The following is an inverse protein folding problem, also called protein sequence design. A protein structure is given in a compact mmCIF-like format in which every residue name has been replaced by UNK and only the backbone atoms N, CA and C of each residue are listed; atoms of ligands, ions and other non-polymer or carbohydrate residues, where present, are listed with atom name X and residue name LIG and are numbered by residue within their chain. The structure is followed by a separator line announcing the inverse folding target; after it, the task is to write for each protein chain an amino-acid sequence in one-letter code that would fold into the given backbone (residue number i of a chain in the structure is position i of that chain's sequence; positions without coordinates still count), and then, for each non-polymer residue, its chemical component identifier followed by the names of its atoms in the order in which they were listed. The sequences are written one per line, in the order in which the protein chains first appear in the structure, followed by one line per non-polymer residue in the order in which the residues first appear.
data_IF_636941898061
#
_entry.id   IF_636941898061
#
_cell.length_a   1.000
_cell.length_b   1.000
_cell.length_c   1.000
_cell.angle_alpha   90.00
_cell.angle_beta   90.00
_cell.angle_gamma   90.00
#
_symmetry.space_group_name_H-M   'P 1'
#
loop_
_entity.id
_entity.type
_entity.pdbx_description
1 polymer ?
#
# COMPACT_ATOMS: atom_id res chain seq x y z
N UNK A 1 -42.88 -28.53 65.57
CA UNK A 1 -43.35 -29.62 64.82
C UNK A 1 -42.09 -30.88 64.68
N UNK A 2 -42.08 -31.74 64.98
CA UNK A 2 -41.05 -32.93 65.07
C UNK A 2 -40.33 -33.56 64.04
N UNK A 3 -39.21 -34.73 64.26
CA UNK A 3 -38.37 -34.91 63.21
C UNK A 3 -38.76 -36.28 63.13
N UNK A 4 -38.64 -36.52 62.25
CA UNK A 4 -38.20 -38.61 62.01
C UNK A 4 -38.05 -38.54 60.36
N UNK A 5 -37.08 -39.22 59.27
CA UNK A 5 -36.08 -39.98 59.73
C UNK A 5 -37.18 -41.72 59.20
N UNK A 6 -36.13 -42.73 58.78
CA UNK A 6 -35.83 -44.10 57.85
C UNK A 6 -37.43 -44.64 57.66
N UNK A 7 -36.32 -45.98 57.07
CA UNK A 7 -37.73 -46.93 56.92
C UNK A 7 -37.89 -47.18 55.50
N UNK A 8 -37.54 -48.34 54.84
CA UNK A 8 -37.80 -49.41 53.72
C UNK A 8 -39.39 -50.66 53.31
N UNK A 9 -39.69 -51.02 52.38
CA UNK A 9 -40.74 -51.91 52.35
C UNK A 9 -39.90 -52.97 51.50
N UNK A 10 -40.10 -54.12 51.31
CA UNK A 10 -39.28 -54.87 50.15
C UNK A 10 -40.05 -56.82 50.26
N UNK A 11 -39.98 -56.75 49.00
CA UNK A 11 -40.29 -58.40 48.71
C UNK A 11 -41.63 -59.47 49.84
N UNK A 12 -41.65 -60.62 49.19
CA UNK A 12 -40.91 -61.62 49.49
C UNK A 12 -41.53 -62.53 48.08
N UNK A 13 -40.75 -63.53 47.71
CA UNK A 13 -40.11 -64.91 48.30
C UNK A 13 -38.48 -65.29 47.65
N UNK A 14 -37.84 -65.71 47.62
CA UNK A 14 -37.17 -66.90 49.00
C UNK A 14 -36.99 -68.25 48.01
N UNK A 15 -36.31 -68.83 48.33
CA UNK A 15 -34.68 -69.00 48.45
C UNK A 15 -33.90 -69.72 48.34
N UNK A 16 -32.47 -69.66 48.34
CA UNK A 16 -31.07 -70.69 48.49
C UNK A 16 -30.51 -71.48 47.06
N UNK A 17 -29.75 -72.11 47.66
CA UNK A 17 -28.52 -71.93 47.97
C UNK A 17 -27.45 -72.51 47.00
N UNK A 18 -25.76 -71.85 46.75
CA UNK A 18 -24.50 -72.09 46.96
C UNK A 18 -23.67 -73.43 46.24
N UNK A 19 -22.87 -73.11 45.10
CA UNK A 19 -21.53 -73.34 45.29
C UNK A 19 -21.24 -74.42 44.60
N UNK A 20 -19.99 -74.00 43.65
CA UNK A 20 -18.57 -74.96 43.21
C UNK A 20 -17.99 -75.50 41.71
N UNK A 21 -17.36 -74.94 41.12
CA UNK A 21 -16.29 -75.05 40.22
C UNK A 21 -16.45 -75.90 39.28
N UNK A 22 -15.57 -75.80 38.28
CA UNK A 22 -14.79 -76.69 37.14
C UNK A 22 -15.65 -76.77 36.06
N UNK A 23 -15.12 -77.37 34.86
CA UNK A 23 -13.97 -76.99 33.80
C UNK A 23 -14.25 -77.31 32.73
N UNK A 24 -13.57 -77.01 31.38
CA UNK A 24 -12.60 -77.55 30.68
C UNK A 24 -13.54 -78.07 29.17
N UNK A 25 -13.07 -78.11 27.74
CA UNK A 25 -13.15 -78.66 26.51
C UNK A 25 -14.79 -79.07 25.93
N UNK A 26 -15.33 -78.68 24.77
CA UNK A 26 -13.95 -78.19 23.63
C UNK A 26 -15.48 -78.16 22.32
N UNK A 27 -15.57 -78.23 20.72
CA UNK A 27 -14.34 -77.95 19.97
C UNK A 27 -14.62 -77.55 18.51
N UNK A 28 -14.24 -77.40 17.63
CA UNK A 28 -14.60 -77.38 16.25
C UNK A 28 -15.23 -76.15 15.86
N UNK A 29 -14.10 -75.09 15.14
CA UNK A 29 -14.64 -74.65 13.80
C UNK A 29 -15.85 -74.28 12.71
N UNK A 30 -15.92 -72.83 12.54
CA UNK A 30 -16.32 -72.14 11.36
C UNK A 30 -15.79 -71.65 11.16
N UNK A 31 -15.40 -71.29 10.09
CA UNK A 31 -14.55 -70.19 8.98
C UNK A 31 -15.73 -68.86 9.10
N UNK A 32 -14.96 -67.84 9.50
CA UNK A 32 -15.62 -66.17 8.90
C UNK A 32 -14.14 -65.22 8.87
N UNK A 33 -13.73 -65.08 7.48
CA UNK A 33 -12.85 -64.12 7.56
C UNK A 33 -13.13 -62.50 8.08
N UNK A 34 -12.09 -62.35 9.04
CA UNK A 34 -11.73 -60.95 9.65
C UNK A 34 -11.18 -60.29 8.57
N UNK A 35 -11.71 -59.27 7.64
CA UNK A 35 -11.28 -58.65 6.98
C UNK A 35 -10.07 -57.66 7.20
N UNK A 36 -9.27 -57.64 7.53
CA UNK A 36 -8.05 -57.16 7.92
C UNK A 36 -7.69 -55.33 7.42
N UNK A 37 -8.40 -55.08 7.84
CA UNK A 37 -8.56 -53.02 7.51
C UNK A 37 -7.14 -52.60 7.75
N UNK A 38 -6.33 -53.22 6.80
CA UNK A 38 -4.54 -52.19 6.87
C UNK A 38 -5.16 -51.03 6.66
N UNK A 39 -4.91 -50.40 7.94
CA UNK A 39 -4.71 -48.96 8.12
C UNK A 39 -3.54 -48.39 7.27
N UNK A 40 -3.86 -47.61 6.26
CA UNK A 40 -2.52 -46.90 5.71
C UNK A 40 -1.03 -46.88 6.47
N UNK A 41 -0.39 -47.27 6.22
CA UNK A 41 0.84 -47.41 7.04
C UNK A 41 1.09 -45.99 7.55
N UNK A 42 1.39 -45.32 8.71
CA UNK A 42 1.91 -44.45 9.01
C UNK A 42 3.27 -44.34 8.32
N UNK A 43 3.46 -43.46 7.34
CA UNK A 43 4.89 -42.88 6.88
C UNK A 43 6.00 -42.48 7.74
N UNK A 44 6.76 -43.17 7.99
CA UNK A 44 8.02 -42.01 9.03
C UNK A 44 8.26 -41.31 8.83
N UNK A 45 7.88 -39.90 9.51
CA UNK A 45 7.70 -38.64 9.25
C UNK A 45 8.99 -38.13 9.21
N UNK A 46 9.25 -37.34 7.36
CA UNK A 46 10.68 -37.15 7.13
C UNK A 46 11.16 -36.06 8.41
N UNK A 47 12.44 -36.65 8.99
CA UNK A 47 13.54 -36.40 9.45
C UNK A 47 14.14 -34.87 9.66
N UNK A 48 13.49 -34.13 8.30
CA UNK A 48 14.53 -33.09 7.55
C UNK A 48 13.01 -31.84 7.68
N UNK A 49 12.35 -32.07 7.27
CA UNK A 49 10.99 -31.46 6.46
C UNK A 49 10.66 -31.52 5.39
N UNK A 50 9.56 -30.41 4.86
CA UNK A 50 9.74 -30.75 3.08
C UNK A 50 10.28 -30.83 2.41
N UNK A 51 10.66 -31.64 1.22
CA UNK A 51 11.64 -31.54 0.42
C UNK A 51 11.34 -33.20 -0.77
N UNK A 52 13.48 -33.17 -0.72
CA UNK A 52 13.96 -34.70 -1.25
C UNK A 52 14.63 -35.11 -0.40
N UNK A 53 14.32 -36.55 -0.08
CA UNK A 53 15.82 -37.24 0.27
C UNK A 53 16.77 -37.40 -0.99
N UNK A 54 18.14 -36.92 -0.49
CA UNK A 54 19.28 -37.52 -1.92
C UNK A 54 20.25 -38.18 -1.37
N UNK A 55 21.43 -38.48 -2.05
CA UNK A 55 22.28 -38.69 -2.09
C UNK A 55 23.50 -37.86 -1.39
N UNK A 56 24.57 -37.96 -0.30
CA UNK A 56 25.17 -37.16 0.12
C UNK A 56 26.14 -37.13 -0.96
N UNK A 57 27.53 -36.51 -0.45
CA UNK A 57 28.93 -36.10 -1.57
C UNK A 57 29.76 -37.24 -1.48
N UNK A 58 29.36 -38.72 -1.27
CA UNK A 58 29.74 -39.86 -1.21
C UNK A 58 29.31 -40.88 -1.92
N UNK A 59 27.67 -40.54 -2.35
CA UNK A 59 26.62 -41.02 -3.10
C UNK A 59 25.89 -42.35 -1.50
N UNK A 60 25.58 -41.76 -0.82
CA UNK A 60 25.04 -42.57 0.89
C UNK A 60 23.55 -41.82 0.36
N UNK A 61 22.69 -42.56 -0.30
CA UNK A 61 21.19 -42.80 -0.29
C UNK A 61 21.01 -41.81 0.86
N UNK A 62 19.64 -41.00 0.60
CA UNK A 62 19.10 -40.19 2.35
C UNK A 62 19.80 -39.61 3.13
N UNK A 63 21.21 -39.75 3.27
CA UNK A 63 21.88 -38.95 4.21
C UNK A 63 22.02 -37.16 3.58
N UNK A 64 21.28 -37.18 2.43
CA UNK A 64 21.79 -35.51 2.33
C UNK A 64 19.80 -35.12 2.34
N UNK A 65 19.70 -33.74 2.38
CA UNK A 65 18.07 -33.22 1.81
C UNK A 65 18.49 -32.64 0.01
N UNK A 66 17.23 -31.86 0.29
CA UNK A 66 17.10 -30.62 -0.86
C UNK A 66 15.70 -30.10 -0.88
N UNK A 67 16.03 -28.86 0.32
CA UNK A 67 14.02 -28.49 0.83
C UNK A 67 14.62 -27.92 2.49
N UNK A 68 13.47 -27.99 3.27
CA UNK A 68 12.86 -27.46 3.99
C UNK A 68 13.60 -28.17 5.26
N UNK A 69 13.96 -27.64 6.09
CA UNK A 69 14.83 -27.61 7.61
C UNK A 69 13.82 -27.36 8.52
N UNK A 70 13.16 -28.18 9.45
CA UNK A 70 12.48 -27.61 10.73
C UNK A 70 10.82 -28.25 10.68
N UNK A 71 9.86 -28.95 11.40
CA UNK A 71 8.51 -29.39 11.57
C UNK A 71 8.65 -30.28 10.18
N UNK A 72 8.03 -31.77 10.86
CA UNK A 72 9.13 -32.32 11.80
C UNK A 72 10.31 -32.72 11.77
N UNK A 73 10.66 -31.66 13.05
CA UNK A 73 12.11 -31.38 13.22
C UNK A 73 12.08 -30.23 14.29
N UNK A 74 12.63 -30.66 15.01
CA UNK A 74 12.45 -29.29 16.37
C UNK A 74 13.59 -28.42 16.15
N UNK A 75 14.00 -27.92 15.34
CA UNK A 75 15.69 -26.81 15.51
C UNK A 75 14.81 -25.52 15.72
N UNK A 76 13.40 -25.32 15.06
CA UNK A 76 13.12 -23.95 15.51
C UNK A 76 12.09 -23.90 16.11
N UNK A 77 12.57 -23.65 17.41
CA UNK A 77 11.80 -23.39 18.95
C UNK A 77 11.55 -21.65 18.98
N UNK A 78 10.02 -21.70 18.99
CA UNK A 78 9.10 -20.17 19.18
C UNK A 78 9.75 -19.51 17.94
N UNK A 79 10.00 -19.62 16.88
CA UNK A 79 9.88 -19.26 15.47
C UNK A 79 8.63 -20.31 14.31
N UNK A 80 7.87 -19.93 13.70
CA UNK A 80 7.02 -20.33 13.21
C UNK A 80 8.10 -20.69 11.72
N UNK A 81 7.56 -21.38 10.87
CA UNK A 81 7.80 -21.71 9.29
C UNK A 81 9.05 -21.69 9.37
N UNK A 82 9.61 -22.83 8.34
CA UNK A 82 11.16 -23.53 7.74
C UNK A 82 12.17 -22.73 7.72
N UNK A 83 13.24 -23.17 8.01
CA UNK A 83 14.94 -22.56 7.68
C UNK A 83 15.09 -23.82 6.30
N UNK A 84 16.40 -22.73 6.11
CA UNK A 84 17.14 -23.11 4.37
C UNK A 84 18.70 -23.38 4.83
N UNK A 85 19.55 -24.77 4.20
CA UNK A 85 20.46 -24.93 4.50
C UNK A 85 21.19 -23.90 3.62
N UNK A 86 22.21 -22.94 4.11
CA UNK A 86 23.63 -22.17 3.55
C UNK A 86 24.56 -22.53 3.66
N UNK A 87 24.78 -23.93 4.15
CA UNK A 87 26.62 -24.41 3.82
C UNK A 87 26.03 -26.14 2.83
N UNK A 88 25.88 -26.39 2.08
CA UNK A 88 25.47 -27.51 1.60
C UNK A 88 26.66 -28.36 1.09
N UNK A 89 27.86 -28.38 1.80
CA UNK A 89 29.02 -28.80 1.86
C UNK A 89 29.46 -29.59 3.06
N UNK A 90 28.62 -29.12 4.53
CA UNK A 90 29.04 -29.24 5.52
C UNK A 90 27.47 -30.20 5.83
N UNK A 91 27.89 -30.79 6.86
CA UNK A 91 26.66 -31.98 7.79
C UNK A 91 25.82 -30.88 8.60
N UNK A 92 24.44 -31.21 9.03
CA UNK A 92 24.23 -31.19 10.12
C UNK A 92 24.96 -31.71 11.66
N UNK A 93 25.14 -30.71 12.51
CA UNK A 93 25.93 -31.06 13.86
C UNK A 93 24.72 -32.53 14.44
N UNK A 94 26.37 -32.85 14.89
CA UNK A 94 26.11 -34.17 15.51
C UNK A 94 25.15 -34.12 17.04
N UNK A 95 25.33 -35.65 17.37
CA UNK A 95 24.27 -35.32 18.33
C UNK A 95 24.89 -35.03 19.81
N UNK A 96 24.05 -33.42 19.97
CA UNK A 96 24.88 -32.93 21.17
C UNK A 96 25.35 -31.75 20.48
N UNK A 97 25.80 -31.63 19.14
CA UNK A 97 25.95 -30.34 18.95
C UNK A 97 25.11 -29.28 18.17
N UNK A 98 24.13 -28.30 19.58
CA UNK A 98 23.31 -27.33 19.49
C UNK A 98 23.69 -26.16 18.35
N UNK A 99 22.14 -26.15 17.42
CA UNK A 99 22.13 -24.76 16.97
C UNK A 99 21.65 -23.87 17.66
N UNK A 100 22.49 -22.78 17.99
CA UNK A 100 22.03 -21.39 18.95
C UNK A 100 21.13 -20.95 18.71
N UNK A 101 20.36 -19.31 19.45
CA UNK A 101 19.29 -18.74 19.12
C UNK A 101 19.24 -18.45 17.52
N UNK A 102 18.20 -18.51 17.05
CA UNK A 102 17.52 -17.26 15.85
C UNK A 102 18.42 -15.85 16.18
N UNK A 103 19.18 -15.66 15.23
CA UNK A 103 20.26 -14.20 15.08
C UNK A 103 20.05 -13.75 13.84
N UNK A 104 19.51 -12.13 13.60
CA UNK A 104 19.87 -11.14 12.56
C UNK A 104 20.90 -11.00 12.15
N UNK A 105 21.28 -11.07 11.23
CA UNK A 105 22.58 -10.88 10.23
C UNK A 105 22.15 -9.72 8.90
N UNK A 106 22.98 -8.60 9.24
CA UNK A 106 23.44 -7.82 8.28
C UNK A 106 24.34 -8.19 6.94
N UNK A 107 25.31 -9.33 7.26
CA UNK A 107 26.07 -9.93 5.90
C UNK A 107 26.28 -10.78 6.47
N UNK A 108 26.52 -11.84 5.15
CA UNK A 108 27.17 -12.99 4.93
C UNK A 108 28.02 -13.64 4.20
N UNK A 109 29.10 -14.06 4.80
CA UNK A 109 30.08 -15.05 3.95
C UNK A 109 29.43 -16.46 3.94
N UNK A 110 30.17 -16.81 2.29
CA UNK A 110 30.20 -18.05 1.89
C UNK A 110 31.19 -19.04 2.32
N UNK A 111 30.59 -19.94 2.66
CA UNK A 111 32.18 -21.14 3.47
C UNK A 111 32.22 -22.00 1.67
N UNK A 112 31.46 -21.78 0.98
CA UNK A 112 31.84 -22.62 -0.32
C UNK A 112 32.87 -21.75 -1.31
N UNK A 113 32.72 -20.55 -0.85
CA UNK A 113 33.86 -19.40 -1.80
C UNK A 113 34.88 -18.71 -1.16
N UNK A 114 34.44 -18.03 0.20
CA UNK A 114 35.19 -17.84 1.33
C UNK A 114 34.72 -15.90 0.99
N UNK A 115 33.77 -15.82 0.14
CA UNK A 115 33.44 -14.35 -0.22
C UNK A 115 31.91 -14.10 0.62
N UNK A 116 31.78 -12.56 0.91
CA UNK A 116 30.81 -11.89 1.16
C UNK A 116 29.63 -11.84 0.18
N UNK A 117 28.44 -12.07 0.32
CA UNK A 117 27.55 -12.34 -0.45
C UNK A 117 27.02 -11.01 -0.72
N UNK A 118 26.38 -10.22 -1.80
CA UNK A 118 26.05 -8.45 -1.72
C UNK A 118 24.66 -8.90 -0.82
N UNK A 119 24.63 -7.04 -0.73
CA UNK A 119 23.62 -6.82 -0.09
C UNK A 119 22.60 -7.39 -1.18
N UNK A 120 22.31 -6.66 -2.15
CA UNK A 120 21.41 -7.09 -3.21
C UNK A 120 21.04 -9.22 -3.13
N UNK A 121 21.94 -9.89 -3.03
CA UNK A 121 21.61 -11.37 -3.02
C UNK A 121 21.20 -11.56 -1.94
N UNK A 122 21.40 -10.98 -0.50
CA UNK A 122 21.17 -11.27 1.06
C UNK A 122 19.58 -10.96 0.81
N UNK A 123 18.99 -9.63 -0.10
CA UNK A 123 17.75 -9.24 0.25
C UNK A 123 17.05 -10.23 -0.65
N UNK A 124 17.97 -10.74 -2.11
CA UNK A 124 17.17 -12.08 -3.06
C UNK A 124 16.84 -12.85 -2.34
N UNK A 125 17.76 -13.28 -1.46
CA UNK A 125 17.46 -14.68 -0.89
C UNK A 125 16.70 -14.42 0.27
N UNK A 126 16.40 -13.21 1.10
CA UNK A 126 15.26 -12.90 2.01
C UNK A 126 14.13 -12.68 1.36
N UNK A 127 13.93 -12.02 -0.17
CA UNK A 127 12.44 -12.25 -0.90
C UNK A 127 12.72 -13.74 -1.26
N UNK A 128 12.50 -14.91 -1.47
CA UNK A 128 12.56 -15.80 -1.46
C UNK A 128 12.27 -16.43 -0.97
N UNK A 129 12.92 -16.73 0.45
CA UNK A 129 12.16 -17.16 1.56
C UNK A 129 11.08 -16.85 2.31
N UNK A 130 10.52 -15.44 2.28
CA UNK A 130 9.68 -14.59 2.72
C UNK A 130 8.17 -15.10 1.94
N UNK A 131 8.58 -15.42 0.62
CA UNK A 131 7.35 -15.36 -0.53
C UNK A 131 7.39 -17.02 -0.14
N UNK A 132 8.34 -18.11 -0.52
CA UNK A 132 8.10 -19.48 -0.54
C UNK A 132 8.69 -19.82 0.29
N UNK A 133 8.99 -19.85 1.60
CA UNK A 133 9.86 -20.73 2.31
C UNK A 133 8.99 -21.50 3.22
N UNK A 134 7.90 -20.64 3.69
CA UNK A 134 6.98 -21.46 4.40
C UNK A 134 6.20 -22.00 3.80
N UNK A 135 6.45 -23.30 3.66
CA UNK A 135 6.07 -24.20 2.52
C UNK A 135 5.80 -25.68 2.63
N UNK A 136 4.73 -26.48 2.69
CA UNK A 136 4.81 -28.04 3.13
C UNK A 136 4.49 -28.92 1.38
N UNK A 137 4.95 -28.08 0.15
CA UNK A 137 5.02 -28.79 -1.32
C UNK A 137 6.77 -29.36 -0.98
N UNK A 138 7.13 -30.14 -1.31
CA UNK A 138 8.52 -30.97 -1.70
C UNK A 138 9.21 -30.02 -2.85
N UNK A 139 8.23 -29.54 -3.62
CA UNK A 139 8.47 -29.09 -5.09
C UNK A 139 9.18 -27.55 -4.88
N UNK A 140 8.52 -26.91 -4.31
CA UNK A 140 8.56 -25.48 -3.32
C UNK A 140 9.79 -25.61 -2.62
N UNK A 141 10.41 -26.26 -1.21
CA UNK A 141 10.94 -26.62 -0.35
C UNK A 141 12.25 -26.57 -1.65
N UNK A 142 12.34 -27.92 -2.17
CA UNK A 142 13.47 -28.03 -2.93
C UNK A 142 14.20 -26.95 -3.97
N UNK A 143 12.83 -26.01 -4.64
CA UNK A 143 13.52 -25.10 -5.10
C UNK A 143 14.25 -23.67 -4.28
N UNK A 144 13.57 -23.08 -3.59
CA UNK A 144 13.49 -22.18 -2.18
C UNK A 144 15.45 -22.28 -1.83
N UNK A 145 15.54 -24.43 -1.38
CA UNK A 145 16.46 -24.63 -1.16
C UNK A 145 17.97 -24.23 -2.17
N UNK A 146 17.60 -24.31 -3.54
CA UNK A 146 18.26 -24.21 -4.31
C UNK A 146 18.86 -22.55 -4.79
N UNK A 147 17.70 -21.71 -5.16
CA UNK A 147 17.66 -20.59 -4.89
C UNK A 147 18.31 -19.57 -3.32
N UNK A 148 18.20 -20.16 -2.45
CA UNK A 148 18.90 -19.56 -1.12
C UNK A 148 20.47 -19.97 -1.57
N UNK A 149 20.85 -21.45 -1.72
CA UNK A 149 22.74 -21.14 -1.86
C UNK A 149 22.80 -20.21 -3.63
N UNK A 150 22.00 -19.97 -4.60
CA UNK A 150 22.57 -19.60 -5.39
C UNK A 150 22.81 -17.90 -4.99
N UNK A 151 21.93 -17.48 -4.21
CA UNK A 151 22.57 -16.01 -3.75
C UNK A 151 23.28 -15.66 -2.61
N UNK A 152 23.70 -16.59 -1.65
CA UNK A 152 24.07 -17.19 -0.42
C UNK A 152 25.80 -17.64 -1.10
N UNK A 153 25.61 -18.06 -2.35
CA UNK A 153 27.22 -18.92 -2.36
C UNK A 153 27.72 -18.81 -4.10
N UNK A 154 27.10 -17.57 -4.63
CA UNK A 154 27.37 -17.27 -5.86
C UNK A 154 28.71 -17.64 -6.24
N UNK A 155 28.33 -18.23 -7.20
CA UNK A 155 29.90 -18.54 -8.05
C UNK A 155 30.30 -19.76 -7.27
N UNK A 156 29.69 -20.62 -6.17
CA UNK A 156 30.11 -22.18 -6.38
C UNK A 156 29.09 -23.19 -7.48
N UNK A 157 29.82 -24.18 -7.06
CA UNK A 157 29.05 -25.21 -7.50
C UNK A 157 27.56 -25.84 -7.71
N UNK A 158 27.22 -25.13 -6.52
CA UNK A 158 25.71 -25.09 -5.78
C UNK A 158 25.04 -24.06 -6.12
N UNK A 159 25.44 -22.88 -6.92
CA UNK A 159 24.90 -21.95 -7.53
C UNK A 159 24.17 -22.17 -8.33
N UNK A 160 23.01 -22.15 -8.76
CA UNK A 160 22.25 -21.56 -10.33
C UNK A 160 22.26 -20.70 -11.07
N UNK A 161 22.14 -20.34 -12.67
CA UNK A 161 22.17 -21.43 -13.39
C UNK A 161 23.25 -22.27 -13.63
N UNK A 162 24.77 -21.76 -13.10
CA UNK A 162 25.93 -22.66 -14.21
C UNK A 162 27.22 -23.36 -13.09
N UNK A 163 26.00 -23.47 -11.74
CA UNK A 163 26.50 -24.41 -10.32
C UNK A 163 26.23 -25.97 -10.43
N UNK A 164 27.41 -27.07 -11.46
CA UNK A 164 27.31 -28.27 -11.66
C UNK A 164 26.69 -29.07 -10.69
N UNK A 165 26.99 -28.91 -9.60
CA UNK A 165 25.83 -29.74 -8.37
C UNK A 165 24.64 -29.11 -7.79
N UNK A 166 24.41 -28.17 -8.27
CA UNK A 166 23.21 -27.89 -8.08
C UNK A 166 22.25 -28.20 -9.39
N UNK A 167 22.68 -27.95 -10.62
CA UNK A 167 21.80 -29.21 -11.62
C UNK A 167 22.00 -30.47 -11.60
N UNK A 168 22.29 -31.14 -10.86
CA UNK A 168 22.93 -32.43 -10.37
C UNK A 168 22.06 -32.77 -9.53
N UNK A 169 22.19 -32.02 -7.98
CA UNK A 169 20.83 -32.28 -6.92
C UNK A 169 19.53 -31.86 -7.84
N UNK A 170 19.10 -31.14 -8.54
CA UNK A 170 17.89 -30.72 -8.82
C UNK A 170 17.41 -31.73 -10.48
N UNK A 171 18.60 -32.57 -10.41
CA UNK A 171 18.15 -33.75 -11.15
C UNK A 171 18.33 -35.27 -11.39
N UNK A 172 18.59 -35.66 -9.26
CA UNK A 172 18.67 -36.61 -8.89
C UNK A 172 16.94 -37.50 -9.47
N UNK A 173 17.01 -38.68 -9.65
CA UNK A 173 15.59 -39.13 -10.04
C UNK A 173 14.62 -39.22 -9.49
N UNK A 174 14.45 -38.72 -7.47
CA UNK A 174 13.17 -38.67 -6.76
C UNK A 174 13.11 -37.18 -6.68
N UNK A 175 14.03 -36.35 -7.53
CA UNK A 175 13.67 -35.04 -7.33
C UNK A 175 12.44 -34.28 -8.36
N UNK A 176 11.54 -33.78 -8.26
CA UNK A 176 10.28 -33.42 -9.44
C UNK A 176 11.19 -32.28 -10.63
N UNK A 177 11.11 -32.77 -11.89
CA UNK A 177 11.51 -31.73 -12.59
C UNK A 177 11.12 -30.03 -12.30
N UNK A 178 9.87 -30.36 -11.75
CA UNK A 178 9.14 -28.91 -11.61
C UNK A 178 10.01 -28.24 -10.70
N UNK A 179 10.38 -28.97 -9.65
CA UNK A 179 11.35 -27.81 -9.39
C UNK A 179 12.91 -26.57 -9.25
N UNK A 180 13.06 -27.77 -10.23
CA UNK A 180 14.06 -26.98 -11.35
C UNK A 180 13.49 -25.31 -12.37
N UNK A 181 12.15 -25.56 -12.25
CA UNK A 181 11.30 -24.73 -13.21
C UNK A 181 10.97 -23.92 -12.02
N UNK A 182 10.51 -23.81 -10.80
CA UNK A 182 10.12 -23.05 -9.90
C UNK A 182 11.46 -22.29 -9.35
N UNK A 183 12.20 -22.95 -8.79
CA UNK A 183 13.66 -22.18 -8.74
C UNK A 183 13.39 -21.10 -9.80
N UNK A 184 13.94 -21.60 -11.44
CA UNK A 184 14.15 -20.57 -12.10
C UNK A 184 12.86 -19.32 -12.74
N UNK A 185 11.90 -19.88 -11.94
CA UNK A 185 10.83 -18.52 -11.51
C UNK A 185 10.95 -17.61 -10.44
N UNK A 186 11.21 -18.25 -9.60
CA UNK A 186 11.61 -17.75 -8.06
C UNK A 186 12.91 -16.81 -8.05
N UNK A 187 13.68 -17.21 -9.07
CA UNK A 187 15.53 -16.48 -8.77
C UNK A 187 15.08 -15.51 -10.34
N UNK A 188 14.15 -15.19 -10.79
CA UNK A 188 13.38 -14.56 -11.88
C UNK A 188 12.32 -13.54 -11.34
N UNK A 189 11.60 -13.39 -10.41
CA UNK A 189 10.40 -12.86 -9.62
C UNK A 189 11.49 -12.33 -8.07
N UNK A 190 12.25 -12.70 -7.45
CA UNK A 190 13.48 -12.38 -6.75
C UNK A 190 14.34 -11.20 -7.23
N UNK A 191 14.49 -10.98 -8.55
CA UNK A 191 15.49 -10.34 -9.53
C UNK A 191 14.97 -8.97 -9.67
N UNK A 192 13.50 -9.30 -10.06
CA UNK A 192 12.62 -7.88 -10.04
C UNK A 192 12.53 -7.30 -9.03
N UNK A 193 11.64 -8.53 -7.88
CA UNK A 193 11.10 -7.72 -6.52
C UNK A 193 11.55 -7.86 -5.61
N UNK A 194 12.59 -8.04 -5.42
CA UNK A 194 13.51 -8.31 -3.81
C UNK A 194 13.77 -6.53 -3.40
N UNK A 195 13.50 -6.35 -2.27
CA UNK A 195 13.73 -5.25 -1.66
C UNK A 195 15.66 -4.74 -1.97
N UNK A 196 16.04 -3.51 -0.69
CA UNK A 196 14.49 -2.12 -0.42
C UNK A 196 13.35 -1.57 -1.21
N UNK A 197 12.91 -1.36 -0.58
CA UNK A 197 11.48 -0.93 -0.93
C UNK A 197 11.46 0.86 -0.82
N UNK A 198 10.88 1.39 -1.91
CA UNK A 198 10.89 2.57 -1.77
C UNK A 198 9.54 2.92 -2.12
N UNK A 199 8.21 3.80 -1.09
CA UNK A 199 6.69 4.25 -1.64
C UNK A 199 7.05 5.17 -2.20
N UNK A 200 6.06 5.52 -3.63
CA UNK A 200 5.89 6.60 -4.10
C UNK A 200 4.64 7.05 -4.46
N UNK A 201 4.83 8.46 -4.24
CA UNK A 201 3.36 8.74 -4.27
C UNK A 201 3.06 10.54 -5.20
N UNK A 202 2.44 10.06 -6.42
CA UNK A 202 2.49 10.73 -7.41
C UNK A 202 1.20 12.09 -7.16
N UNK A 203 0.59 13.10 -6.93
CA UNK A 203 -0.39 13.67 -7.27
C UNK A 203 -1.26 13.89 -8.72
N UNK A 204 -1.88 13.94 -8.91
CA UNK A 204 -2.68 14.22 -10.06
C UNK A 204 -2.84 16.04 -10.62
N UNK A 205 -2.11 16.72 -9.50
CA UNK A 205 -2.50 17.96 -9.79
C UNK A 205 -2.25 18.35 -8.20
N UNK A 206 -2.64 20.31 -8.17
CA UNK A 206 -2.60 20.64 -6.94
C UNK A 206 -3.96 20.02 -5.67
N UNK A 207 -3.72 19.88 -5.01
CA UNK A 207 -4.65 19.84 -3.52
C UNK A 207 -5.60 20.78 -3.45
N UNK A 208 -6.64 20.87 -4.12
CA UNK A 208 -7.60 22.37 -4.35
C UNK A 208 -8.99 22.41 -3.09
N UNK A 209 -9.20 23.04 -2.35
CA UNK A 209 -10.44 23.15 -1.84
C UNK A 209 -11.79 22.59 -2.42
N UNK A 210 -12.92 21.96 -1.57
CA UNK A 210 -13.87 21.09 -2.66
C UNK A 210 -13.91 20.28 -3.42
N UNK A 211 -12.40 20.12 -4.00
CA UNK A 211 -12.35 18.96 -5.39
C UNK A 211 -11.59 17.81 -4.79
N UNK A 212 -11.78 17.00 -5.56
CA UNK A 212 -11.14 15.41 -5.33
C UNK A 212 -9.91 15.78 -6.35
N UNK A 213 -8.90 15.40 -5.85
CA UNK A 213 -7.30 15.39 -5.93
C UNK A 213 -7.14 13.98 -5.91
N UNK A 214 -6.90 13.61 -7.06
CA UNK A 214 -6.36 11.78 -7.03
C UNK A 214 -4.93 11.96 -7.01
N UNK A 215 -4.45 10.63 -6.61
CA UNK A 215 -2.46 10.34 -6.48
C UNK A 215 -2.75 9.13 -6.74
N UNK A 216 -1.92 8.57 -7.37
CA UNK A 216 -0.96 7.42 -7.80
C UNK A 216 -0.02 7.50 -6.68
N UNK A 217 -0.24 6.01 -6.04
CA UNK A 217 0.31 5.14 -5.31
C UNK A 217 1.34 3.97 -6.19
N UNK A 218 2.56 3.89 -5.66
CA UNK A 218 3.40 2.68 -5.87
C UNK A 218 4.32 2.48 -4.84
N UNK A 219 4.77 1.14 -4.88
CA UNK A 219 6.39 0.36 -4.12
C UNK A 219 6.93 -0.04 -4.96
N UNK A 220 8.29 0.84 -5.24
CA UNK A 220 8.87 0.00 -6.27
C UNK A 220 10.09 -0.45 -5.15
N UNK A 221 10.55 -1.65 -6.26
CA UNK A 221 11.93 -2.86 -5.33
C UNK A 221 13.15 -1.78 -5.82
N UNK A 222 14.26 -2.95 -5.27
CA UNK A 222 15.81 -2.29 -5.69
C UNK A 222 16.10 -2.15 -7.33
N UNK A 223 15.35 -2.99 -8.04
CA UNK A 223 15.32 -3.39 -9.41
C UNK A 223 14.28 -2.42 -9.84
N UNK A 224 13.70 -1.16 -9.45
CA UNK A 224 13.28 0.22 -9.79
C UNK A 224 11.82 -0.70 -10.23
N UNK A 225 11.60 -1.91 -10.54
CA UNK A 225 10.09 -2.62 -10.53
C UNK A 225 9.11 -2.24 -9.16
N UNK A 226 7.73 -1.78 -9.98
CA UNK A 226 6.49 -1.68 -9.37
C UNK A 226 5.91 -2.63 -8.72
N UNK A 227 5.66 -3.21 -7.69
CA UNK A 227 5.76 -4.33 -6.69
C UNK A 227 4.02 -4.85 -7.21
N UNK A 228 3.07 -5.49 -7.47
CA UNK A 228 1.84 -5.93 -7.32
C UNK A 228 1.21 -6.46 -5.80
N UNK A 229 0.01 -6.55 -5.85
CA UNK A 229 -0.52 -7.26 -4.23
C UNK A 229 0.17 -6.40 -3.30
N UNK A 230 0.59 -5.20 -2.66
CA UNK A 230 1.27 -4.74 -2.05
C UNK A 230 -0.25 -4.13 -1.27
N UNK A 231 -0.35 -4.65 0.15
CA UNK A 231 -1.30 -3.66 0.82
C UNK A 231 -0.52 -2.43 1.58
N UNK A 232 -1.49 -1.36 1.02
CA UNK A 232 -0.86 0.12 1.75
C UNK A 232 -1.94 0.50 2.21
N UNK A 233 -1.58 0.94 4.20
CA UNK A 233 -1.94 1.86 5.11
C UNK A 233 -1.78 2.95 4.87
N UNK A 234 -2.99 4.05 4.50
CA UNK A 234 -2.85 5.10 4.14
C UNK A 234 -3.36 6.29 5.06
N UNK A 235 -2.77 7.30 5.59
CA UNK A 235 -3.59 8.15 6.32
C UNK A 235 -3.27 9.93 6.43
N UNK A 236 -4.43 10.40 6.16
CA UNK A 236 -4.33 12.17 5.60
C UNK A 236 -4.96 12.77 7.02
N UNK A 237 -4.15 13.28 7.41
CA UNK A 237 -4.47 14.94 8.57
C UNK A 237 -4.49 15.75 8.14
N UNK A 238 -5.50 16.54 8.90
CA UNK A 238 -5.40 18.40 8.62
C UNK A 238 -5.87 18.80 10.23
N UNK A 239 -5.01 19.45 10.62
CA UNK A 239 -5.62 20.07 12.57
C UNK A 239 -5.50 18.64 12.98
N UNK A 240 -6.72 18.53 13.90
CA UNK A 240 -6.99 17.75 14.91
C UNK A 240 -8.18 16.80 13.92
N UNK A 241 -8.01 17.09 12.87
CA UNK A 241 -9.05 15.39 12.08
C UNK A 241 -7.90 14.59 11.34
N UNK A 242 -8.32 13.77 11.33
CA UNK A 242 -7.46 12.64 10.73
C UNK A 242 -8.37 11.62 10.28
N UNK A 243 -7.93 11.19 9.40
CA UNK A 243 -8.71 9.73 8.70
C UNK A 243 -8.03 8.74 7.44
N UNK A 244 -7.86 7.48 7.93
CA UNK A 244 -6.83 6.47 7.66
C UNK A 244 -7.56 5.51 6.80
N UNK A 245 -7.35 4.65 5.94
CA UNK A 245 -7.73 3.97 5.01
C UNK A 245 -6.36 2.95 4.36
N UNK A 246 -7.32 1.65 3.64
CA UNK A 246 -5.93 0.90 3.10
C UNK A 246 -6.90 0.50 1.80
N UNK A 247 -5.27 0.33 0.81
CA UNK A 247 -5.35 -0.08 -0.59
C UNK A 247 -4.17 -1.27 -0.62
N UNK A 248 -4.61 -1.86 -2.24
CA UNK A 248 -3.79 -2.96 -2.57
C UNK A 248 -3.68 -2.33 -4.19
N UNK A 249 -2.21 -2.57 -4.22
CA UNK A 249 -1.29 -2.27 -5.62
C UNK A 249 -2.01 -3.44 -6.29
N UNK A 250 -2.13 -3.11 -7.56
CA UNK A 250 -2.93 -3.51 -9.28
C UNK A 250 -1.77 -4.75 -9.31
N UNK A 251 -2.34 -5.21 -10.27
CA UNK A 251 -1.11 -6.08 -11.51
C UNK A 251 -0.46 -5.83 -11.97
N UNK A 252 -0.86 -3.55 -12.13
CA UNK A 252 0.94 -2.95 -12.90
C UNK A 252 1.75 -2.75 -11.41
N UNK A 253 1.71 -3.10 -10.35
CA UNK A 253 2.05 -2.23 -9.07
C UNK A 253 1.74 -0.56 -8.57
N UNK A 254 0.37 -0.66 -9.51
CA UNK A 254 0.09 0.94 -8.44
C UNK A 254 -1.13 0.65 -7.54
N UNK A 255 -1.69 1.62 -7.47
CA UNK A 255 -3.07 1.65 -6.21
C UNK A 255 -3.23 3.70 -5.93
N UNK A 256 -5.14 3.65 -6.27
CA UNK A 256 -5.45 4.52 -6.41
C UNK A 256 -6.10 5.16 -4.91
N UNK A 257 -6.27 6.49 -5.07
CA UNK A 257 -6.43 7.38 -3.53
C UNK A 257 -6.56 8.59 -4.01
N UNK A 258 -7.93 9.40 -3.17
CA UNK A 258 -7.81 10.66 -3.32
C UNK A 258 -8.32 11.80 -2.18
N UNK A 259 -7.79 12.74 -2.43
CA UNK A 259 -8.09 14.12 -1.03
C UNK A 259 -9.16 14.71 -1.70
N UNK A 260 -10.05 15.35 -0.45
CA UNK A 260 -11.22 15.47 -0.91
C UNK A 260 -11.34 16.84 0.51
N UNK A 261 -10.28 17.92 0.12
CA UNK A 261 -10.52 18.70 1.38
C UNK A 261 -11.61 19.75 1.38
N UNK A 262 -12.40 19.74 2.68
CA UNK A 262 -13.56 20.81 2.92
C UNK A 262 -13.21 21.95 3.54
N UNK A 263 -11.96 22.23 3.60
CA UNK A 263 -11.28 23.64 4.43
C UNK A 263 -9.75 23.59 4.35
N UNK A 264 -8.98 24.84 4.54
CA UNK A 264 -7.96 25.63 4.06
C UNK A 264 -7.33 24.66 5.01
N UNK A 265 -5.77 25.06 4.97
CA UNK A 265 -4.67 24.20 5.54
C UNK A 265 -3.83 23.72 4.98
N UNK A 266 -2.79 22.20 5.83
CA UNK A 266 -2.20 21.67 5.17
C UNK A 266 -2.07 20.65 5.58
N UNK A 267 -2.23 19.57 4.81
CA UNK A 267 -2.54 18.12 4.74
C UNK A 267 -1.24 17.37 4.95
N UNK A 268 -0.93 16.77 6.33
CA UNK A 268 -0.31 15.85 5.93
C UNK A 268 -0.75 14.73 5.77
N UNK A 269 -0.01 14.02 4.63
CA UNK A 269 -0.82 12.32 3.55
C UNK A 269 0.28 11.64 3.60
N UNK A 270 0.32 10.44 4.44
CA UNK A 270 1.45 9.59 4.63
C UNK A 270 1.08 8.21 3.89
N UNK A 271 1.42 7.22 3.91
CA UNK A 271 1.59 6.12 2.61
C UNK A 271 2.67 4.98 3.77
N UNK A 272 2.26 3.98 4.26
CA UNK A 272 2.87 2.85 4.56
C UNK A 272 2.95 1.39 4.03
N UNK A 273 3.62 1.22 3.29
CA UNK A 273 3.59 -0.31 2.94
C UNK A 273 4.27 -1.07 3.83
N UNK A 274 3.35 -2.03 4.48
CA UNK A 274 3.33 -3.15 5.49
C UNK A 274 3.48 -4.29 5.14
N UNK A 275 4.07 -5.60 6.26
CA UNK A 275 4.25 -6.73 5.14
C UNK A 275 4.98 -7.24 4.43
N UNK A 276 6.16 -6.43 3.98
CA UNK A 276 6.71 -6.72 2.86
C UNK A 276 7.97 -7.22 2.79
N UNK A 277 7.95 -8.50 1.61
CA UNK A 277 9.18 -9.24 2.35
C UNK A 277 10.24 -8.73 2.89
N UNK A 278 11.20 -10.02 3.70
CA UNK A 278 12.39 -9.26 4.04
C UNK A 278 13.81 -8.65 3.36
N UNK A 279 14.00 -7.87 3.71
CA UNK A 279 15.39 -6.92 3.25
C UNK A 279 16.34 -7.66 3.35
N UNK A 280 16.58 -8.58 4.89
CA UNK A 280 18.09 -9.13 5.60
C UNK A 280 16.95 -10.44 6.13
N UNK A 281 18.30 -11.30 6.19
CA UNK A 281 18.29 -12.55 6.63
C UNK A 281 18.71 -12.70 8.80
N UNK A 282 17.85 -14.12 9.44
CA UNK A 282 17.81 -14.23 10.62
C UNK A 282 18.81 -16.20 10.01
N UNK A 283 19.62 -16.06 11.12
CA UNK A 283 20.32 -17.40 10.90
C UNK A 283 20.41 -18.20 12.29
N UNK A 284 20.60 -19.86 12.31
CA UNK A 284 20.54 -20.65 13.53
C UNK A 284 22.33 -21.10 13.17
N UNK A 285 23.44 -20.64 14.01
CA UNK A 285 24.44 -21.03 13.85
C UNK A 285 24.45 -22.28 14.68
N UNK A 286 25.05 -23.51 14.52
CA UNK A 286 25.48 -24.18 15.07
C UNK A 286 26.96 -24.18 16.41
N UNK A 287 26.83 -24.68 16.97
CA UNK A 287 28.09 -24.69 17.97
C UNK A 287 29.10 -25.36 17.53
N UNK A 288 29.11 -26.31 16.36
CA UNK A 288 30.29 -27.09 15.72
C UNK A 288 30.45 -26.18 14.34
N UNK A 289 31.83 -25.45 14.31
CA UNK A 289 31.98 -24.56 13.25
C UNK A 289 32.21 -25.47 12.25
N UNK A 290 32.49 -26.42 11.72
CA UNK A 290 32.08 -28.01 10.53
C UNK A 290 30.80 -28.00 10.34
N UNK A 291 29.32 -27.35 11.28
CA UNK A 291 28.54 -27.64 10.63
C UNK A 291 27.88 -26.70 10.19
N UNK A 292 26.67 -27.18 9.17
CA UNK A 292 25.90 -26.44 8.36
C UNK A 292 25.25 -24.87 8.72
N UNK A 293 25.09 -24.51 8.42
CA UNK A 293 24.42 -22.57 8.80
C UNK A 293 22.92 -23.04 8.43
N UNK A 294 21.81 -22.82 8.97
CA UNK A 294 20.32 -22.59 8.38
C UNK A 294 20.08 -21.22 8.83
N UNK A 295 19.47 -20.66 7.49
CA UNK A 295 18.92 -19.13 7.01
C UNK A 295 17.26 -19.54 7.50
N UNK A 296 16.85 -18.24 7.27
CA UNK A 296 15.19 -17.79 7.41
C UNK A 296 15.17 -15.72 6.60
N UNK A 297 14.17 -16.25 6.09
CA UNK A 297 13.58 -14.89 6.28
C UNK A 297 13.74 -14.03 7.53
N UNK A 298 14.23 -12.54 7.59
CA UNK A 298 14.68 -11.47 8.36
C UNK A 298 13.25 -10.99 9.05
N UNK A 299 12.37 -11.93 9.57
CA UNK A 299 11.05 -11.08 9.35
C UNK A 299 10.04 -10.52 8.01
N UNK A 300 9.39 -9.35 8.32
CA UNK A 300 9.20 -8.51 7.32
C UNK A 300 9.37 -7.15 7.30
N UNK A 301 9.92 -6.36 5.49
CA UNK A 301 10.42 -5.46 5.73
C UNK A 301 8.85 -4.15 5.36
N UNK A 302 9.63 -2.47 5.82
CA UNK A 302 8.40 -1.71 5.63
C UNK A 302 8.72 -0.68 4.94
N UNK A 303 8.10 0.05 4.53
CA UNK A 303 8.65 1.19 3.50
C UNK A 303 7.60 2.23 4.01
N UNK A 304 7.71 3.47 3.70
CA UNK A 304 7.10 4.73 3.87
C UNK A 304 7.17 6.35 3.17
N UNK A 305 6.03 6.19 2.71
CA UNK A 305 6.67 8.03 2.49
C UNK A 305 5.46 9.12 3.09
N UNK A 306 5.83 10.25 3.35
CA UNK A 306 4.67 11.19 3.98
C UNK A 306 5.15 12.45 2.83
N UNK A 307 3.90 13.07 2.53
CA UNK A 307 3.95 14.49 1.93
C UNK A 307 3.32 15.11 2.56
N UNK A 308 3.81 16.52 3.26
CA UNK A 308 2.71 18.08 3.54
C UNK A 308 2.20 18.72 2.86
N UNK A 309 0.99 18.79 1.65
CA UNK A 309 0.30 19.33 1.25
C UNK A 309 -0.23 20.90 1.58
N UNK A 310 -0.27 21.77 0.92
CA UNK A 310 -0.76 23.24 1.48
C UNK A 310 -2.51 22.95 0.08
N UNK A 311 -3.71 22.95 0.67
CA UNK A 311 -4.77 23.24 0.14
C UNK A 311 -4.83 24.86 0.14
N UNK A 312 -4.99 24.81 -2.12
CA UNK A 312 -5.13 25.62 -2.56
C UNK A 312 -6.38 26.02 -2.53
N UNK A 313 -7.16 27.53 -2.86
CA UNK A 313 -8.56 27.94 -3.30
C UNK A 313 -8.85 27.26 -4.39
N UNK A 314 -9.49 27.13 -5.40
CA UNK A 314 -10.40 26.54 -6.39
C UNK A 314 -10.14 28.19 -7.07
N UNK A 315 -9.52 28.06 -8.16
CA UNK A 315 -9.67 29.20 -9.61
C UNK A 315 -10.95 29.27 -9.91
N UNK A 316 -11.10 30.39 -10.75
CA UNK A 316 -12.26 30.64 -10.79
C UNK A 316 -12.40 31.64 -12.04
N UNK A 317 -13.47 32.51 -12.35
CA UNK A 317 -13.49 33.74 -13.33
C UNK A 317 -14.39 34.58 -13.06
N UNK A 318 -13.96 35.98 -13.56
CA UNK A 318 -15.26 37.44 -14.02
C UNK A 318 -15.65 38.00 -14.99
N UNK A 319 -16.92 37.59 -15.36
CA UNK A 319 -17.12 38.65 -16.55
C UNK A 319 -17.84 39.36 -16.00
N UNK A 320 -17.26 40.85 -16.63
CA UNK A 320 -17.86 42.21 -16.59
C UNK A 320 -19.28 42.46 -17.89
N UNK A 321 -19.99 42.42 -17.34
CA UNK A 321 -21.04 43.56 -18.55
C UNK A 321 -21.55 44.72 -18.33
N UNK A 322 -21.27 45.86 -19.03
CA UNK A 322 -21.46 47.00 -19.04
C UNK A 322 -22.08 47.81 -19.63
N UNK A 323 -23.10 48.68 -19.53
CA UNK A 323 -24.31 48.93 -20.14
C UNK A 323 -24.68 50.01 -19.52
N UNK A 324 -24.69 51.08 -20.22
CA UNK A 324 -25.72 52.17 -20.43
C UNK A 324 -27.10 51.92 -19.64
N UNK A 325 -27.30 53.16 -18.30
CA UNK A 325 -28.38 52.81 -17.32
C UNK A 325 -29.68 53.46 -18.52
N UNK A 326 -29.64 54.34 -19.49
CA UNK A 326 -30.81 54.85 -20.31
C UNK A 326 -31.01 54.66 -21.35
N UNK A 327 -30.41 53.93 -21.98
CA UNK A 327 -30.52 53.46 -23.28
C UNK A 327 -30.34 51.48 -23.17
N UNK A 328 -29.78 50.64 -22.21
CA UNK A 328 -29.27 49.86 -22.36
C UNK A 328 -28.23 49.30 -23.25
N UNK A 329 -27.60 50.02 -24.08
CA UNK A 329 -26.72 49.92 -25.17
C UNK A 329 -25.43 49.39 -24.18
N UNK A 330 -24.29 48.58 -24.78
CA UNK A 330 -23.08 48.02 -24.46
C UNK A 330 -22.12 49.45 -24.50
N UNK A 331 -21.26 48.92 -23.46
CA UNK A 331 -20.23 50.46 -23.52
C UNK A 331 -18.83 49.91 -23.39
N UNK A 332 -17.96 49.72 -24.74
CA UNK A 332 -16.79 49.81 -24.65
C UNK A 332 -15.79 51.11 -24.15
N UNK A 333 -14.57 50.53 -23.82
CA UNK A 333 -13.31 51.03 -23.21
C UNK A 333 -13.04 51.95 -21.48
N UNK A 334 -14.48 51.35 -21.03
CA UNK A 334 -14.72 51.35 -19.87
C UNK A 334 -13.13 50.10 -18.86
N UNK A 335 -12.88 51.07 -17.89
CA UNK A 335 -11.30 50.32 -17.39
C UNK A 335 -12.19 49.72 -15.98
N UNK A 336 -11.67 49.05 -15.50
CA UNK A 336 -12.23 47.91 -14.50
C UNK A 336 -10.64 47.87 -13.86
N UNK A 337 -10.90 47.55 -12.17
CA UNK A 337 -10.13 47.04 -10.84
C UNK A 337 -10.34 45.95 -10.73
N UNK A 338 -9.88 44.68 -10.26
CA UNK A 338 -10.67 44.11 -9.19
C UNK A 338 -9.84 43.80 -8.08
N UNK A 339 -10.21 44.39 -6.75
CA UNK A 339 -9.42 44.24 -5.02
C UNK A 339 -9.79 43.18 -4.78
N UNK A 340 -8.90 42.37 -3.70
CA UNK A 340 -9.07 41.72 -2.86
C UNK A 340 -9.51 42.15 -1.72
N UNK A 341 -9.38 41.33 -0.74
CA UNK A 341 -10.06 41.79 0.88
C UNK A 341 -9.26 42.63 1.83
N UNK A 342 -7.86 42.36 1.09
CA UNK A 342 -6.62 43.66 1.69
C UNK A 342 -6.41 44.91 0.90
N UNK A 343 -7.71 44.97 -0.30
CA UNK A 343 -7.07 45.95 -1.25
C UNK A 343 -6.55 46.19 -2.28
N UNK A 344 -5.19 44.86 -2.43
CA UNK A 344 -5.12 45.21 -3.25
C UNK A 344 -5.37 44.61 -4.78
N UNK A 345 -4.76 45.28 -5.66
CA UNK A 345 -5.76 44.94 -6.93
C UNK A 345 -5.08 43.56 -7.87
N UNK A 346 -5.66 42.49 -7.88
CA UNK A 346 -5.38 41.42 -8.50
C UNK A 346 -5.70 41.46 -9.75
N UNK A 347 -6.62 41.75 -10.47
CA UNK A 347 -6.90 42.00 -12.00
C UNK A 347 -6.99 43.15 -12.35
N UNK A 348 -7.04 43.99 -13.62
CA UNK A 348 -7.45 45.21 -14.11
C UNK A 348 -7.56 44.61 -15.81
N UNK A 349 -8.42 45.45 -16.61
CA UNK A 349 -8.72 45.82 -17.82
C UNK A 349 -10.11 46.34 -18.35
N UNK A 350 -10.20 46.21 -19.59
CA UNK A 350 -11.12 47.61 -20.43
C UNK A 350 -11.85 46.40 -20.89
N UNK A 351 -13.62 47.16 -21.16
CA UNK A 351 -14.23 46.45 -22.00
C UNK A 351 -14.51 46.10 -23.53
N UNK A 352 -14.26 45.60 -24.25
CA UNK A 352 -15.02 45.59 -25.48
C UNK A 352 -15.43 46.16 -26.48
N UNK A 353 -16.08 46.30 -27.30
CA UNK A 353 -16.92 46.85 -28.24
C UNK A 353 -18.49 46.58 -28.01
N UNK A 354 -18.52 45.39 -27.16
CA UNK A 354 -20.10 44.48 -26.65
C UNK A 354 -19.97 44.86 -25.52
N UNK A 355 -18.95 45.71 -24.79
CA UNK A 355 -19.27 46.13 -22.98
C UNK A 355 -19.25 44.97 -22.62
N UNK A 356 -17.96 44.25 -23.12
CA UNK A 356 -17.57 42.78 -22.20
C UNK A 356 -16.23 43.08 -21.89
N UNK A 357 -15.97 42.50 -20.61
CA UNK A 357 -14.19 41.97 -20.08
C UNK A 357 -14.54 40.89 -19.57
N UNK A 358 -13.57 39.97 -19.52
CA UNK A 358 -13.28 39.04 -18.62
C UNK A 358 -11.84 38.60 -17.70
N UNK A 359 -11.72 38.44 -16.71
CA UNK A 359 -10.87 37.93 -16.42
C UNK A 359 -10.39 36.68 -15.58
N UNK A 360 -9.89 35.68 -15.67
CA UNK A 360 -9.29 34.04 -15.21
C UNK A 360 -8.46 33.89 -14.27
N UNK A 361 -8.30 33.07 -13.59
CA UNK A 361 -7.55 32.23 -12.84
C UNK A 361 -7.72 33.08 -11.71
N UNK A 362 -8.58 33.93 -11.06
CA UNK A 362 -8.97 34.28 -9.61
C UNK A 362 -9.47 33.44 -8.86
N UNK A 363 -8.48 33.24 -7.75
CA UNK A 363 -9.07 32.37 -6.49
C UNK A 363 -10.26 32.31 -6.34
N UNK A 364 -11.22 31.25 -5.82
CA UNK A 364 -12.21 31.87 -5.30
C UNK A 364 -12.44 31.94 -3.89
N UNK A 365 -13.56 33.21 -3.79
CA UNK A 365 -13.79 34.76 -2.59
C UNK A 365 -14.25 35.56 -3.02
N UNK A 366 -14.34 36.04 -2.41
CA UNK A 366 -15.49 37.74 -2.24
C UNK A 366 -14.11 38.97 -2.43
N UNK A 367 -14.24 39.84 -3.43
CA UNK A 367 -13.67 40.94 -4.33
C UNK A 367 -14.64 41.59 -4.52
N UNK A 368 -13.78 43.23 -4.85
CA UNK A 368 -14.65 43.96 -4.95
C UNK A 368 -14.00 44.63 -6.62
N UNK A 369 -15.37 44.61 -7.63
CA UNK A 369 -14.74 45.17 -9.03
C UNK A 369 -15.05 46.56 -8.44
N UNK A 370 -14.19 47.68 -8.60
CA UNK A 370 -13.61 48.59 -8.73
C UNK A 370 -14.20 49.32 -10.36
N UNK A 371 -14.37 50.33 -10.26
CA UNK A 371 -14.81 51.00 -12.09
C UNK A 371 -13.60 52.07 -11.99
N UNK A 372 -12.77 52.13 -12.73
CA UNK A 372 -11.15 53.49 -13.03
C UNK A 372 -11.69 54.24 -13.75
N UNK A 373 -12.17 53.90 -14.88
CA UNK A 373 -12.77 54.70 -15.98
C UNK A 373 -13.92 54.78 -16.46
N UNK A 374 -14.65 55.49 -16.67
CA UNK A 374 -15.95 55.39 -17.08
C UNK A 374 -15.96 55.80 -18.48
N UNK A 375 -16.86 55.24 -19.58
CA UNK A 375 -17.21 55.76 -20.72
C UNK A 375 -17.21 57.16 -21.02
N UNK A 376 -16.88 57.97 -22.15
CA UNK A 376 -17.47 59.44 -22.48
C UNK A 376 -18.43 59.73 -22.49
N UNK A 377 -19.00 60.84 -21.54
CA UNK A 377 -20.65 61.34 -21.53
C UNK A 377 -21.11 60.62 -20.38
N UNK A 378 -20.47 59.44 -19.61
CA UNK A 378 -21.06 58.39 -18.70
C UNK A 378 -20.59 58.70 -16.82
N UNK A 379 -21.31 58.98 -16.07
CA UNK A 379 -20.82 58.61 -14.76
C UNK A 379 -20.56 57.37 -14.47
N UNK A 380 -18.68 56.88 -13.61
CA UNK A 380 -18.42 56.05 -13.23
C UNK A 380 -19.09 55.38 -11.95
N UNK A 381 -19.44 54.03 -11.95
CA UNK A 381 -20.43 53.33 -10.92
C UNK A 381 -19.81 52.98 -9.59
N UNK A 382 -20.68 52.66 -8.49
CA UNK A 382 -19.72 52.75 -7.34
C UNK A 382 -19.43 50.96 -7.13
N UNK A 383 -18.23 51.19 -6.23
CA UNK A 383 -17.91 49.34 -6.15
C UNK A 383 -19.08 48.39 -5.75
N UNK A 384 -18.64 47.15 -6.59
CA UNK A 384 -19.20 45.94 -6.46
C UNK A 384 -18.97 45.30 -5.83
N UNK A 385 -19.34 44.59 -4.63
CA UNK A 385 -18.48 43.38 -4.25
C UNK A 385 -19.30 41.99 -5.21
N UNK A 386 -18.65 41.45 -5.68
CA UNK A 386 -18.21 40.08 -6.08
C UNK A 386 -17.68 39.46 -5.80
N UNK A 387 -18.73 37.83 -5.69
CA UNK A 387 -17.89 36.69 -5.36
C UNK A 387 -17.65 35.56 -6.37
N UNK A 388 -16.49 35.33 -6.52
CA UNK A 388 -15.77 34.05 -6.99
C UNK A 388 -16.02 32.96 -6.70
N UNK A 389 -16.60 31.83 -8.00
CA UNK A 389 -16.90 30.21 -7.55
C UNK A 389 -15.73 29.45 -8.38
N UNK A 390 -15.25 28.76 -7.72
CA UNK A 390 -14.58 27.59 -8.02
C UNK A 390 -14.87 27.31 -9.36
N UNK A 391 -14.20 26.92 -10.89
CA UNK A 391 -14.51 25.93 -11.95
C UNK A 391 -15.36 26.85 -12.75
N UNK A 392 -15.90 28.11 -12.28
CA UNK A 392 -16.79 28.75 -13.20
C UNK A 392 -16.44 30.43 -13.47
N UNK A 393 -16.77 30.84 -14.10
CA UNK A 393 -17.04 32.28 -14.36
C UNK A 393 -18.28 32.84 -13.66
N UNK A 394 -18.41 34.22 -12.46
CA UNK A 394 -19.00 34.66 -12.56
C UNK A 394 -19.13 35.64 -13.24
N UNK A 395 -20.96 36.17 -13.25
CA UNK A 395 -21.47 37.49 -14.26
C UNK A 395 -21.46 38.27 -13.48
N UNK A 396 -21.24 39.68 -14.07
CA UNK A 396 -21.51 40.69 -13.46
C UNK A 396 -21.97 41.86 -13.96
N UNK A 397 -23.04 42.37 -13.84
CA UNK A 397 -23.59 44.02 -14.68
C UNK A 397 -23.45 44.64 -14.17
N UNK A 398 -22.77 45.65 -14.39
CA UNK A 398 -22.42 47.12 -13.85
C UNK A 398 -23.24 48.31 -15.33
N UNK A 399 -23.84 49.54 -14.86
CA UNK A 399 -24.49 50.18 -15.33
C UNK A 399 -24.33 51.15 -14.78
N UNK A 400 -24.27 52.61 -15.88
CA UNK A 400 -23.99 53.75 -15.56
C UNK A 400 -25.14 54.88 -16.20
N UNK A 401 -25.09 56.14 -14.92
CA UNK A 401 -26.05 57.09 -15.69
C UNK A 401 -25.09 57.87 -16.44
N UNK A 402 -25.49 58.42 -17.82
CA UNK A 402 -25.66 58.93 -18.79
C UNK A 402 -25.14 60.85 -17.80
N UNK A 403 -23.98 61.34 -17.84
CA UNK A 403 -23.54 62.91 -17.26
C UNK A 403 -25.41 63.12 -17.91
N UNK A 404 -25.69 64.17 -17.13
CA UNK A 404 -26.73 65.32 -17.50
C UNK A 404 -26.34 66.39 -18.08
N UNK A 405 -26.82 66.80 -19.37
CA UNK A 405 -26.73 68.38 -20.32
C UNK A 405 -27.09 69.33 -19.25
N UNK A 406 -25.87 70.27 -19.48
CA UNK A 406 -26.31 71.18 -18.76
C UNK A 406 -27.43 72.09 -18.87
N UNK A 407 -28.50 72.52 -17.55
CA UNK A 407 -29.82 72.88 -17.69
C UNK A 407 -29.87 74.21 -18.54
N UNK A 408 -30.01 74.28 -19.80
CA UNK A 408 -30.49 75.23 -20.91
C UNK A 408 -30.83 76.75 -19.69
N UNK A 409 -30.15 77.77 -19.52
CA UNK A 409 -30.63 78.62 -18.91
C UNK A 409 -32.16 79.17 -19.24
N UNK A 410 -33.16 79.05 -18.96
CA UNK A 410 -34.35 80.14 -19.48
C UNK A 410 -34.50 81.74 -19.83
N UNK A 411 -34.53 82.10 -20.90
CA UNK A 411 -34.46 83.59 -20.77
C UNK A 411 -35.76 84.45 -20.12
N UNK A 412 -35.28 84.69 -19.44
CA UNK A 412 -35.80 85.90 -18.16
C UNK A 412 -36.69 86.71 -18.80
N UNK A 413 -37.82 87.05 -19.57
CA UNK A 413 -38.66 88.21 -19.61
C UNK A 413 -38.52 88.70 -19.06
N UNK A 414 -38.19 90.08 -19.28
CA UNK A 414 -37.41 91.45 -19.19
C UNK A 414 -39.05 92.38 -20.02
N UNK A 415 -39.88 92.50 -18.44
CA UNK A 415 -41.14 93.68 -19.03
C UNK A 415 -40.65 95.01 -18.92
N UNK A 416 -40.35 95.19 -20.52
CA UNK A 416 -39.92 96.57 -20.94
C UNK A 416 -41.07 97.20 -20.25
N UNK A 417 -41.17 98.53 -19.23
CA UNK A 417 -42.40 99.16 -19.08
C UNK A 417 -41.90 100.63 -19.80
N UNK A 418 -43.00 100.00 -21.07
CA UNK A 418 -43.15 101.49 -21.49
C UNK A 418 -43.69 102.90 -20.87
N UNK A 419 -43.17 103.78 -20.92
CA UNK A 419 -43.56 105.00 -20.53
C UNK A 419 -44.71 106.13 -20.94
N UNK A 420 -45.36 106.35 -20.58
CA UNK A 420 -46.93 107.10 -21.51
C UNK A 420 -46.37 108.45 -22.24
N UNK A 421 -47.23 108.05 -23.66
CA UNK A 421 -46.54 109.31 -24.14
C UNK A 421 -47.53 110.46 -23.75
N UNK A 422 -46.52 111.09 -23.22
CA UNK A 422 -47.48 112.76 -23.30
C UNK A 422 -47.09 113.71 -24.29
N UNK A 423 -48.56 113.47 -25.26
CA UNK A 423 -48.05 114.55 -26.05
C UNK A 423 -48.53 115.89 -25.98
N UNK A 424 -48.25 117.15 -26.65
CA UNK A 424 -48.39 118.13 -27.24
C UNK A 424 -48.19 118.49 -28.18
#
# INVERSE_FOLDING_TARGET
MSVASHAASSQPASPSARRFRRSLLAASAVTLGAGLLLAPSASAADQWGPGYAIPDSHGTRGASHIGAYGQPGSLFQHTTGHGYCADPTLTGPESGGHYGPVTSFASWTSRATGKPASQQDIARASYVLSRYGDTTDDVQAAAVDADVYTYLNEGSTYALPGGQRALQRLAYPGVSAAAKTKAAAYLAEAARFAGPYTVHLSPDGPLTLGQKTWYTLDVTSAAGYKVPGVKLDLSAALGSQSRSISETTGADGTARAYLFPQQPGTVTFAVRAASLPATSLWAQIPANSGAQRIVLAGGTSTAQAQVNIRVTAAQGGLKVIKTASDTGKPLGGVEFAVRNKDGETVATGTTNAEGVWQAAGLPAGTYTLHEVEAADGYQLASDQRVVVTGDKSTTVAVRDARIPAPAVPRPRLVRIKVLPQTGA
#
